data_IF_287178573950
#
_entry.id   IF_287178573950
#
_cell.length_a   1.000
_cell.length_b   1.000
_cell.length_c   1.000
_cell.angle_alpha   90.00
_cell.angle_beta   90.00
_cell.angle_gamma   90.00
#
_symmetry.space_group_name_H-M   'P 1'
#
loop_
_entity.id
_entity.type
_entity.pdbx_description
1 polymer ?
#
# COMPACT_ATOMS: atom_id res chain seq x y z
N UNK A 1 -47.91 14.80 31.40
CA UNK A 1 -47.29 13.90 30.98
C UNK A 1 -46.78 14.54 29.13
N UNK A 2 -45.28 14.65 30.20
CA UNK A 2 -44.06 15.48 29.31
C UNK A 2 -42.99 15.50 29.36
N UNK A 3 -42.58 14.62 30.89
CA UNK A 3 -41.14 14.71 31.20
C UNK A 3 -40.35 13.44 31.11
N UNK A 4 -40.98 11.99 30.65
CA UNK A 4 -40.34 11.30 30.04
C UNK A 4 -39.77 11.14 28.53
N UNK A 5 -40.32 12.22 27.29
CA UNK A 5 -39.86 12.37 26.10
C UNK A 5 -38.46 12.70 26.33
N UNK A 6 -37.70 13.59 26.70
CA UNK A 6 -36.42 13.93 26.69
C UNK A 6 -35.22 13.02 27.25
N UNK A 7 -35.52 12.41 27.89
CA UNK A 7 -34.44 11.56 28.32
C UNK A 7 -34.34 10.52 27.35
N UNK A 8 -35.06 9.68 26.39
CA UNK A 8 -34.90 8.71 25.27
C UNK A 8 -34.43 9.65 24.33
N UNK A 9 -34.47 10.87 23.71
CA UNK A 9 -34.18 11.60 22.72
C UNK A 9 -32.79 11.51 23.11
N UNK A 10 -32.07 11.97 24.02
CA UNK A 10 -30.80 11.78 24.75
C UNK A 10 -29.78 10.73 24.64
N UNK A 11 -30.79 9.43 24.93
CA UNK A 11 -30.31 8.15 24.77
C UNK A 11 -30.39 7.10 23.01
N UNK A 12 -31.20 8.00 22.53
CA UNK A 12 -31.09 7.52 21.18
C UNK A 12 -29.77 8.40 20.19
N UNK A 13 -29.94 9.73 20.34
CA UNK A 13 -28.78 10.27 20.30
C UNK A 13 -27.20 9.60 20.26
N UNK A 14 -26.65 9.69 21.85
CA UNK A 14 -25.85 9.03 22.33
C UNK A 14 -25.61 7.34 21.77
N UNK A 15 -26.57 6.61 21.32
CA UNK A 15 -26.81 5.53 20.83
C UNK A 15 -26.00 5.51 19.58
N UNK A 16 -26.86 6.41 18.45
CA UNK A 16 -26.44 6.40 17.45
C UNK A 16 -24.75 7.32 17.33
N UNK A 17 -24.42 7.94 17.99
CA UNK A 17 -22.95 8.39 17.70
C UNK A 17 -21.99 7.23 18.04
N UNK A 18 -22.14 6.70 19.31
CA UNK A 18 -22.07 5.30 20.07
C UNK A 18 -21.76 4.58 18.49
N UNK A 19 -22.87 4.08 17.92
CA UNK A 19 -22.97 3.13 16.36
C UNK A 19 -21.83 3.59 15.25
N UNK A 20 -22.24 5.00 15.57
CA UNK A 20 -21.42 5.39 13.66
C UNK A 20 -20.00 5.06 14.65
N UNK A 21 -19.24 5.47 15.74
CA UNK A 21 -18.22 5.78 15.90
C UNK A 21 -17.84 4.02 16.02
N UNK A 22 -18.42 3.08 16.99
CA UNK A 22 -17.99 1.55 16.77
C UNK A 22 -17.88 1.14 15.35
N UNK A 23 -18.65 1.74 14.28
CA UNK A 23 -18.55 0.96 12.92
C UNK A 23 -17.76 1.67 12.07
N UNK A 24 -17.24 2.71 12.54
CA UNK A 24 -15.42 3.15 11.64
C UNK A 24 -14.64 2.47 12.43
N UNK A 25 -14.14 2.22 13.75
CA UNK A 25 -13.10 1.61 13.88
C UNK A 25 -13.63 0.33 14.03
N UNK A 26 -14.42 -0.31 13.39
CA UNK A 26 -14.85 -1.94 12.98
C UNK A 26 -14.22 -1.94 11.74
N UNK A 27 -14.66 -1.06 10.72
CA UNK A 27 -14.29 -0.95 9.32
C UNK A 27 -12.65 -0.62 9.27
N UNK A 28 -12.28 -0.03 9.88
CA UNK A 28 -10.58 0.54 9.90
C UNK A 28 -9.94 -0.85 10.26
N UNK A 29 -10.09 -1.57 11.27
CA UNK A 29 -9.99 -2.99 12.11
C UNK A 29 -10.05 -3.92 10.71
N UNK A 30 -11.03 -3.87 10.05
CA UNK A 30 -11.82 -4.60 8.66
C UNK A 30 -10.47 -4.38 7.80
N UNK A 31 -10.23 -3.61 7.31
CA UNK A 31 -9.58 -3.43 6.59
C UNK A 31 -7.92 -3.75 6.47
N UNK A 32 -7.16 -5.06 6.06
CA UNK A 32 -5.87 -4.77 5.75
C UNK A 32 -5.26 -3.22 5.46
N UNK A 33 -4.66 -3.04 6.60
CA UNK A 33 -3.47 -1.85 6.27
C UNK A 33 -2.72 -2.29 4.65
N UNK A 34 -3.41 -1.69 3.83
CA UNK A 34 -2.46 -1.38 2.78
C UNK A 34 -0.83 -0.76 3.01
N UNK A 35 -0.17 -0.90 2.60
CA UNK A 35 1.32 -0.16 3.38
C UNK A 35 1.77 0.34 2.23
N UNK A 36 2.46 1.51 1.86
CA UNK A 36 3.49 1.46 0.20
C UNK A 36 4.93 2.00 0.77
N UNK A 37 5.61 0.40 0.17
CA UNK A 37 7.14 0.48 0.15
C UNK A 37 8.17 0.39 -0.52
N UNK A 38 9.79 1.14 -0.28
CA UNK A 38 10.45 1.35 -1.22
C UNK A 38 10.92 0.03 -1.77
N UNK A 39 11.07 0.94 -3.38
CA UNK A 39 12.00 -0.24 -4.20
C UNK A 39 13.32 0.37 -4.14
N UNK A 40 13.85 -0.85 -3.57
CA UNK A 40 16.09 -0.28 -3.17
C UNK A 40 16.78 -0.23 -4.46
N UNK A 41 16.32 -1.34 -5.77
CA UNK A 41 16.41 -1.21 -7.37
C UNK A 41 16.18 -1.56 -8.49
N UNK A 42 16.45 -1.26 -9.31
CA UNK A 42 15.92 -1.49 -10.33
C UNK A 42 16.38 -2.52 -11.74
N UNK A 43 16.48 -3.66 -12.24
CA UNK A 43 17.46 -4.14 -13.61
C UNK A 43 16.23 -3.88 -14.69
N UNK A 44 17.12 -3.96 -15.73
CA UNK A 44 16.66 -3.82 -17.21
C UNK A 44 16.44 -5.11 -17.43
N UNK A 45 15.44 -5.45 -18.26
CA UNK A 45 15.12 -6.41 -19.13
C UNK A 45 15.41 -6.57 -20.57
N UNK A 46 15.55 -7.27 -21.65
CA UNK A 46 15.48 -7.43 -23.01
C UNK A 46 14.25 -6.81 -23.27
N UNK A 47 12.94 -6.39 -22.70
CA UNK A 47 11.72 -5.53 -23.39
C UNK A 47 11.96 -4.28 -22.53
N UNK A 48 12.29 -3.65 -23.52
CA UNK A 48 12.51 -1.86 -23.00
C UNK A 48 11.13 -1.55 -22.24
N UNK A 49 10.45 -2.12 -21.89
CA UNK A 49 8.77 -1.67 -21.42
C UNK A 49 8.64 -2.31 -19.94
N UNK A 50 9.54 -3.49 -19.65
CA UNK A 50 9.70 -4.30 -18.25
C UNK A 50 10.86 -3.84 -17.65
N UNK A 51 10.47 -3.51 -16.49
CA UNK A 51 12.22 -3.96 -15.40
C UNK A 51 11.32 -4.14 -14.52
N UNK A 52 12.60 -5.13 -13.66
CA UNK A 52 12.75 -5.64 -12.50
C UNK A 52 12.63 -4.80 -11.37
N UNK A 53 11.51 -4.46 -10.53
CA UNK A 53 11.82 -3.73 -9.18
C UNK A 53 12.32 -4.81 -8.42
N UNK A 54 13.08 -4.13 -7.91
CA UNK A 54 14.06 -5.13 -6.28
C UNK A 54 13.54 -4.16 -4.67
N UNK A 55 13.25 -5.24 -4.16
CA UNK A 55 12.79 -4.64 -2.46
C UNK A 55 12.87 -5.52 -1.63
N UNK A 56 12.90 -5.09 -0.39
CA UNK A 56 13.07 -6.31 1.05
C UNK A 56 12.09 -6.25 2.08
N UNK A 57 11.43 -7.09 1.93
CA UNK A 57 10.23 -7.48 2.88
C UNK A 57 10.17 -8.42 3.66
N UNK A 58 9.47 -8.77 4.91
CA UNK A 58 9.56 -10.02 5.53
C UNK A 58 8.20 -10.26 4.21
N UNK A 59 8.87 -12.14 4.35
CA UNK A 59 8.24 -13.15 3.57
C UNK A 59 6.16 -13.23 3.54
N UNK A 60 5.93 -12.82 5.24
CA UNK A 60 4.88 -12.84 5.25
C UNK A 60 3.74 -11.85 4.28
N UNK A 61 4.56 -10.78 4.34
CA UNK A 61 3.80 -9.63 3.50
C UNK A 61 3.10 -10.08 2.22
N UNK A 62 2.47 -9.83 1.61
CA UNK A 62 2.28 -10.13 0.18
C UNK A 62 1.65 -8.68 -0.62
N UNK A 63 2.68 -8.50 -2.38
CA UNK A 63 2.07 -7.83 -2.48
C UNK A 63 0.53 -7.38 -2.61
N UNK A 64 -0.12 -6.11 -2.69
CA UNK A 64 -1.42 -6.19 -2.77
C UNK A 64 -1.12 -5.16 -4.36
N UNK A 65 -0.18 -4.16 -4.33
CA UNK A 65 -0.75 -3.28 -5.55
C UNK A 65 0.24 -3.12 -6.41
N UNK A 66 1.04 -2.66 -7.49
CA UNK A 66 2.20 -2.27 -7.99
C UNK A 66 1.43 -0.89 -9.48
N UNK A 67 1.77 0.22 -8.59
CA UNK A 67 1.41 1.01 -9.94
C UNK A 67 2.89 2.17 -10.38
N UNK A 68 2.29 2.19 -11.82
CA UNK A 68 3.48 3.45 -12.17
C UNK A 68 2.16 4.52 -12.40
N UNK A 69 3.79 5.53 -12.35
CA UNK A 69 3.08 7.36 -12.96
C UNK A 69 4.12 7.34 -14.04
N UNK A 70 3.97 7.42 -15.44
CA UNK A 70 5.19 7.78 -16.16
C UNK A 70 5.22 9.35 -16.83
N UNK A 71 6.16 9.92 -16.88
CA UNK A 71 6.35 10.91 -17.97
C UNK A 71 7.43 10.55 -18.66
N UNK A 72 7.39 11.62 -19.65
CA UNK A 72 8.85 12.03 -20.40
C UNK A 72 10.47 11.68 -19.64
N UNK A 73 10.43 11.95 -18.65
CA UNK A 73 12.02 12.12 -17.51
C UNK A 73 11.71 11.11 -16.97
N UNK A 74 10.98 10.22 -16.26
CA UNK A 74 10.88 9.64 -15.04
C UNK A 74 9.31 8.45 -15.28
N UNK A 75 9.79 7.75 -14.65
CA UNK A 75 8.87 6.50 -13.88
C UNK A 75 8.81 6.12 -12.78
N UNK A 76 7.73 6.69 -11.81
CA UNK A 76 7.71 6.83 -10.82
C UNK A 76 6.33 5.37 -10.30
N UNK A 77 7.53 3.89 -9.49
CA UNK A 77 6.73 2.92 -9.27
C UNK A 77 6.63 3.17 -7.64
N UNK A 78 5.36 2.86 -7.65
CA UNK A 78 4.22 2.31 -6.53
C UNK A 78 3.99 0.94 -6.34
N UNK A 79 4.72 0.48 -4.79
CA UNK A 79 4.88 -0.40 -4.28
C UNK A 79 3.89 -0.75 -3.01
N UNK A 80 2.56 -1.04 -3.66
CA UNK A 80 1.98 -1.67 -1.89
C UNK A 80 1.88 -3.11 -1.55
N UNK A 81 1.77 -2.95 -0.58
CA UNK A 81 2.06 -4.56 0.39
C UNK A 81 0.37 -4.62 1.38
N UNK A 82 0.59 -5.73 1.86
CA UNK A 82 -0.65 -6.46 3.11
C UNK A 82 0.15 -6.90 3.58
N UNK A 83 -0.08 -7.00 4.95
CA UNK A 83 0.13 -8.06 6.04
C UNK A 83 -0.88 -8.95 5.26
N UNK A 84 -0.54 -10.26 5.96
CA UNK A 84 -1.46 -11.44 6.03
C UNK A 84 -2.97 -11.54 7.06
N UNK A 85 -3.51 -11.49 6.28
CA UNK A 85 -4.72 -11.86 6.90
C UNK A 85 -4.56 -12.61 8.60
N UNK A 86 -4.08 -14.16 8.64
CA UNK A 86 -3.80 -14.76 9.82
C UNK A 86 -2.64 -15.39 8.93
N UNK A 87 -1.60 -14.78 10.11
CA UNK A 87 0.17 -15.31 9.65
C UNK A 87 0.47 -14.74 11.02
N UNK A 88 1.51 -15.76 12.01
CA UNK A 88 2.70 -15.51 12.85
C UNK A 88 3.52 -15.56 11.78
N UNK A 89 4.04 -14.11 11.93
CA UNK A 89 5.37 -13.60 11.31
C UNK A 89 6.54 -14.25 11.55
N UNK A 90 6.88 -15.39 10.98
CA UNK A 90 7.72 -16.70 11.28
C UNK A 90 9.17 -16.23 10.83
N UNK A 91 9.70 -15.23 10.63
CA UNK A 91 11.24 -15.14 9.90
C UNK A 91 11.57 -14.01 10.16
N UNK A 92 12.63 -13.26 10.75
CA UNK A 92 13.26 -12.04 10.72
C UNK A 92 13.87 -11.76 10.05
N UNK A 93 14.38 -12.39 8.91
CA UNK A 93 15.22 -11.82 8.16
C UNK A 93 14.51 -11.80 6.60
N UNK A 94 14.36 -9.92 6.06
CA UNK A 94 13.59 -9.75 4.75
C UNK A 94 14.19 -10.04 4.02
N UNK A 95 13.61 -10.78 2.98
CA UNK A 95 14.17 -11.36 1.84
C UNK A 95 13.64 -10.54 0.62
N UNK A 96 14.58 -10.68 -0.10
CA UNK A 96 14.76 -9.91 -1.37
C UNK A 96 13.41 -10.36 -2.56
N UNK A 97 12.52 -9.41 -3.17
CA UNK A 97 11.47 -10.09 -4.00
C UNK A 97 11.81 -8.94 -5.01
N UNK A 98 11.56 -9.65 -6.56
CA UNK A 98 11.88 -9.37 -7.89
C UNK A 98 10.62 -9.33 -7.84
N UNK A 99 9.83 -7.93 -8.90
CA UNK A 99 8.77 -7.84 -9.39
C UNK A 99 9.43 -7.48 -10.65
N UNK A 100 8.48 -7.58 -11.85
CA UNK A 100 8.27 -7.33 -13.01
C UNK A 100 7.07 -6.35 -13.14
N UNK A 101 7.54 -5.11 -13.46
CA UNK A 101 7.24 -3.74 -13.60
C UNK A 101 6.71 -4.04 -15.30
N UNK A 102 5.16 -3.42 -15.52
CA UNK A 102 5.11 -3.65 -16.69
C UNK A 102 4.65 -2.07 -17.12
N UNK A 103 5.84 -1.10 -18.34
CA UNK A 103 6.00 0.00 -18.19
C UNK A 103 4.78 0.10 -19.48
N UNK A 104 4.19 1.35 -19.80
CA UNK A 104 3.20 1.85 -21.03
C UNK A 104 4.22 2.34 -22.07
N UNK A 105 5.68 3.00 -21.59
CA UNK A 105 6.11 3.72 -22.92
C UNK A 105 7.75 3.15 -21.97
N UNK A 106 8.35 2.56 -23.39
CA UNK A 106 10.32 2.31 -23.11
C UNK A 106 10.70 2.96 -21.78
N UNK A 107 11.75 2.28 -21.40
CA UNK A 107 12.27 3.49 -20.06
C UNK A 107 13.12 4.47 -20.84
N UNK A 108 13.84 3.62 -21.91
CA UNK A 108 15.04 4.34 -22.46
C UNK A 108 15.91 5.81 -22.03
N UNK A 109 16.00 5.33 -20.93
CA UNK A 109 17.03 5.92 -19.80
C UNK A 109 16.02 7.18 -19.26
N UNK A 110 14.88 7.16 -19.18
CA UNK A 110 14.10 7.55 -18.31
C UNK A 110 14.63 7.21 -16.68
N UNK A 111 14.50 8.34 -15.62
CA UNK A 111 14.93 7.91 -14.57
C UNK A 111 13.92 6.87 -13.39
N UNK A 112 13.95 6.23 -12.46
CA UNK A 112 12.85 5.41 -11.84
C UNK A 112 12.95 5.85 -10.43
N UNK A 113 11.86 6.20 -10.26
CA UNK A 113 11.71 7.00 -9.06
C UNK A 113 11.10 6.20 -7.82
N UNK A 114 11.41 6.26 -6.77
CA UNK A 114 10.59 5.15 -5.52
C UNK A 114 9.60 6.12 -5.11
N UNK A 115 8.24 5.91 -5.31
CA UNK A 115 6.80 6.12 -5.02
C UNK A 115 6.72 6.91 -3.52
N UNK A 116 7.52 5.96 -2.78
CA UNK A 116 7.37 5.97 -1.41
C UNK A 116 8.01 6.91 -1.01
N UNK A 117 9.26 7.06 -1.19
CA UNK A 117 10.73 8.48 -0.83
C UNK A 117 10.67 8.94 -1.93
N UNK A 118 10.07 9.57 -2.90
CA UNK A 118 10.10 10.49 -4.29
C UNK A 118 12.11 10.82 -4.75
N UNK A 119 12.96 8.95 -4.56
CA UNK A 119 14.38 9.48 -4.55
C UNK A 119 14.48 8.33 -5.76
N UNK A 120 15.43 8.84 -6.62
CA UNK A 120 15.82 8.09 -7.84
C UNK A 120 16.50 6.67 -7.37
N UNK A 121 15.97 5.77 -7.87
CA UNK A 121 16.06 4.16 -7.52
C UNK A 121 17.56 3.93 -8.81
N UNK A 122 18.33 3.46 -8.00
CA UNK A 122 19.62 2.74 -8.30
C UNK A 122 19.33 1.91 -9.50
N UNK A 123 19.74 1.58 -10.49
CA UNK A 123 19.84 0.54 -11.48
C UNK A 123 21.18 -0.26 -11.12
N UNK A 124 21.11 -1.96 -11.27
CA UNK A 124 21.74 -2.38 -10.43
C UNK A 124 22.47 -3.49 -11.68
#
# INVERSE_FOLDING_TARGET
MSWWRRRGAGAALLGAVLLIGLAHVARDVLRPGEEEISVEAYDRTDDPRVIVAHLRRDPAYVVSRVATAEDATSVVVRVSVRAPRLGWSGGDEPVEWRIHVRLDQPLAGRQVIDGHTDAPVPER
#
